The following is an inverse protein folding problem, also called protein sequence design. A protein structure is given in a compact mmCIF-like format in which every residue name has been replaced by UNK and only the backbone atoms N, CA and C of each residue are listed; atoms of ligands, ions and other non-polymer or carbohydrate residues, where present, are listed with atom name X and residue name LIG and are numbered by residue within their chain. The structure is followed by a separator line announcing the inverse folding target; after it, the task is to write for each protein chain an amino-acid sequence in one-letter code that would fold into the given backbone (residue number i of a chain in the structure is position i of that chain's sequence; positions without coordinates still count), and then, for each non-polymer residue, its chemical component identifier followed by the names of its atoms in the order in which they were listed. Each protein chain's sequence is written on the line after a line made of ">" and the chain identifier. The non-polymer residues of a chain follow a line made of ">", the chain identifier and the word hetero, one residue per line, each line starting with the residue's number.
data_IF_512587840214
#
_entry.id   IF_512587840214
#
_cell.length_a   1.000
_cell.length_b   1.000
_cell.length_c   1.000
_cell.angle_alpha   90.00
_cell.angle_beta   90.00
_cell.angle_gamma   90.00
#
_symmetry.space_group_name_H-M   'P 1'
#
loop_
_entity.id
_entity.type
_entity.pdbx_description
1 polymer ?
#
# COMPACT_ATOMS: atom_id res chain seq x y z
N UNK A 1 27.43 2.40 41.57
CA UNK A 1 27.63 1.84 40.40
C UNK A 1 26.08 1.86 40.48
N UNK A 2 25.35 2.67 39.62
CA UNK A 2 24.34 2.46 39.17
C UNK A 2 23.60 1.38 38.54
N UNK A 3 22.28 0.35 38.97
CA UNK A 3 21.77 -0.67 38.78
C UNK A 3 21.45 -0.61 37.60
N UNK A 4 22.05 -0.65 36.18
CA UNK A 4 21.56 -0.61 34.55
C UNK A 4 20.47 -2.01 34.53
N UNK A 5 19.46 -1.73 34.56
CA UNK A 5 18.26 -2.61 34.84
C UNK A 5 18.00 -2.77 33.37
N UNK A 6 18.53 -4.02 32.83
CA UNK A 6 18.68 -4.38 31.07
C UNK A 6 17.34 -4.91 30.60
N UNK A 7 16.23 -4.81 31.94
CA UNK A 7 14.93 -5.31 31.46
C UNK A 7 14.20 -4.36 31.28
N UNK A 8 14.46 -2.97 32.17
CA UNK A 8 13.51 -2.09 31.23
C UNK A 8 14.04 -1.78 30.08
N UNK A 9 15.43 -1.70 30.00
CA UNK A 9 15.98 -1.42 28.40
C UNK A 9 15.21 -1.82 27.55
N UNK A 10 15.08 -3.46 27.32
CA UNK A 10 15.15 -4.16 26.29
C UNK A 10 13.06 -3.92 26.46
N UNK A 11 12.49 -3.63 27.36
CA UNK A 11 11.02 -3.44 27.49
C UNK A 11 10.84 -1.77 26.67
N UNK A 12 12.12 -1.04 26.08
CA UNK A 12 11.55 0.55 26.17
C UNK A 12 12.03 -0.13 24.55
N UNK A 13 13.28 -0.95 24.18
CA UNK A 13 13.60 -0.82 22.59
C UNK A 13 12.71 -1.90 22.16
N UNK A 14 11.84 -3.60 22.56
CA UNK A 14 10.65 -3.64 21.82
C UNK A 14 9.40 -2.42 21.49
N UNK A 15 9.05 -1.73 22.66
CA UNK A 15 7.98 -0.34 22.48
C UNK A 15 8.56 -0.01 21.38
N UNK A 16 9.52 0.79 21.36
CA UNK A 16 9.95 1.33 20.22
C UNK A 16 10.12 0.76 18.79
N UNK A 17 10.48 -0.69 19.34
CA UNK A 17 10.10 -1.37 17.81
C UNK A 17 8.98 -1.18 17.36
N UNK A 18 7.97 -1.47 18.19
CA UNK A 18 6.62 -1.70 17.98
C UNK A 18 6.31 -0.42 17.04
N UNK A 19 6.74 0.87 17.85
CA UNK A 19 6.20 2.07 17.40
C UNK A 19 6.30 2.32 15.75
N UNK A 20 7.90 2.18 15.47
CA UNK A 20 8.25 2.02 14.53
C UNK A 20 7.71 0.86 12.91
N UNK A 21 7.58 -0.15 13.76
CA UNK A 21 6.50 -0.93 12.94
C UNK A 21 4.92 -0.46 12.54
N UNK A 22 4.34 0.20 13.51
CA UNK A 22 3.21 1.19 13.31
C UNK A 22 3.13 1.98 11.89
N UNK A 23 3.32 1.19 10.62
CA UNK A 23 2.87 1.84 9.33
C UNK A 23 1.39 2.56 9.67
N UNK A 24 1.71 3.77 9.28
CA UNK A 24 -0.07 4.13 9.26
C UNK A 24 -0.83 3.87 7.97
N UNK A 25 -1.96 4.19 8.59
CA UNK A 25 -3.06 3.04 7.92
C UNK A 25 -3.32 4.35 6.45
N UNK A 26 -2.83 5.60 6.35
CA UNK A 26 -2.58 6.14 5.09
C UNK A 26 -1.37 5.98 4.41
N UNK A 27 -0.64 5.21 4.67
CA UNK A 27 0.61 4.52 3.73
C UNK A 27 0.22 3.02 3.59
N UNK A 28 -0.92 2.64 3.70
CA UNK A 28 -1.79 1.38 3.12
C UNK A 28 -2.86 1.85 2.06
N UNK A 29 -2.82 3.20 1.69
CA UNK A 29 -4.15 3.28 0.78
C UNK A 29 -3.05 3.24 -0.94
N UNK A 30 -3.78 2.81 -1.27
CA UNK A 30 -3.04 2.51 -3.09
C UNK A 30 -3.96 4.02 -3.30
N UNK A 31 -3.07 4.91 -4.10
CA UNK A 31 -3.66 5.73 -5.23
C UNK A 31 -4.83 5.60 -5.85
N UNK A 32 -4.76 3.91 -6.27
CA UNK A 32 -5.87 3.13 -7.03
C UNK A 32 -7.07 3.38 -6.31
N UNK A 33 -6.69 2.93 -5.15
CA UNK A 33 -8.31 2.99 -4.05
C UNK A 33 -9.25 4.12 -4.37
N UNK A 34 -8.75 5.30 -4.82
CA UNK A 34 -9.57 6.36 -4.78
C UNK A 34 -10.83 6.04 -6.59
N UNK A 35 -9.88 5.14 -7.33
CA UNK A 35 -10.86 4.55 -8.55
C UNK A 35 -11.32 3.04 -8.72
N UNK A 36 -10.95 2.71 -7.51
CA UNK A 36 -11.61 0.89 -7.40
C UNK A 36 -12.76 0.83 -8.53
N UNK A 37 -13.75 1.44 -8.18
CA UNK A 37 -15.31 1.16 -9.17
C UNK A 37 -14.88 1.07 -10.57
N UNK A 38 -14.24 2.76 -10.96
CA UNK A 38 -13.88 2.39 -12.63
C UNK A 38 -12.79 1.46 -12.78
N UNK A 39 -11.79 0.53 -11.86
CA UNK A 39 -10.88 -0.09 -12.29
C UNK A 39 -11.63 -1.27 -12.53
N UNK A 40 -12.38 -1.61 -11.60
CA UNK A 40 -13.40 -2.89 -11.19
C UNK A 40 -13.87 -3.17 -12.66
N UNK A 41 -14.81 -1.70 -13.04
CA UNK A 41 -15.38 -2.02 -14.23
C UNK A 41 -15.13 -2.51 -15.19
N UNK A 42 -14.09 -1.57 -15.33
CA UNK A 42 -13.23 -2.13 -17.08
C UNK A 42 -12.23 -3.22 -16.96
N UNK A 43 -11.54 -4.03 -15.66
CA UNK A 43 -11.60 -5.52 -15.79
C UNK A 43 -12.67 -6.43 -15.85
N UNK A 44 -13.74 -6.36 -15.29
CA UNK A 44 -14.44 -6.54 -15.98
C UNK A 44 -15.03 -6.42 -16.87
N UNK A 45 -15.39 -5.86 -17.97
CA UNK A 45 -15.13 -5.42 -19.25
C UNK A 45 -14.00 -5.72 -19.97
N UNK A 46 -13.33 -6.75 -19.27
CA UNK A 46 -11.56 -7.70 -20.03
C UNK A 46 -10.90 -6.70 -20.50
N UNK A 47 -10.85 -5.63 -19.55
CA UNK A 47 -9.51 -4.63 -19.98
C UNK A 47 -8.55 -5.04 -18.66
N UNK A 48 -7.47 -5.63 -19.54
CA UNK A 48 -5.74 -6.12 -18.86
C UNK A 48 -5.13 -5.12 -18.50
N UNK A 49 -4.19 -5.53 -17.42
CA UNK A 49 -3.78 -4.43 -16.19
C UNK A 49 -2.92 -3.27 -16.80
N UNK A 50 -2.48 -3.52 -18.12
CA UNK A 50 -1.85 -2.90 -19.06
C UNK A 50 -2.68 -1.95 -19.52
N UNK A 51 -3.94 -2.39 -19.88
CA UNK A 51 -4.94 -1.52 -20.20
C UNK A 51 -5.20 -0.28 -19.08
N UNK A 52 -5.64 -0.73 -17.91
CA UNK A 52 -5.96 -0.20 -16.87
C UNK A 52 -4.87 1.01 -16.28
N UNK A 53 -3.54 0.41 -16.73
CA UNK A 53 -2.43 1.50 -16.29
C UNK A 53 -2.38 2.49 -17.38
N UNK A 54 -2.95 2.16 -18.87
CA UNK A 54 -2.84 3.24 -19.80
C UNK A 54 -4.43 4.10 -19.93
N UNK A 55 -5.43 3.78 -18.58
CA UNK A 55 -6.51 4.16 -18.87
C UNK A 55 -5.99 5.04 -17.75
N UNK A 56 -5.67 5.13 -16.54
CA UNK A 56 -5.07 5.65 -15.29
C UNK A 56 -3.93 6.96 -15.80
N UNK A 57 -3.07 7.02 -16.37
CA UNK A 57 -1.90 7.71 -17.53
C UNK A 57 -2.88 8.65 -18.25
N UNK A 58 -4.15 8.58 -18.95
CA UNK A 58 -4.40 9.27 -20.20
C UNK A 58 -5.89 10.03 -19.33
N UNK A 59 -6.29 9.30 -18.51
CA UNK A 59 -8.07 9.89 -17.91
C UNK A 59 -7.49 10.62 -16.80
N UNK A 60 -6.49 9.82 -16.14
CA UNK A 60 -6.12 10.47 -14.10
C UNK A 60 -4.53 11.36 -14.48
N UNK A 61 -3.77 11.29 -15.03
CA UNK A 61 -2.93 11.43 -15.28
C UNK A 61 -1.72 10.81 -14.15
N UNK A 62 -1.94 9.69 -13.87
CA UNK A 62 -1.38 9.06 -12.91
C UNK A 62 -0.61 8.32 -13.61
N UNK A 63 0.62 8.18 -13.27
CA UNK A 63 1.98 7.10 -14.23
C UNK A 63 2.15 6.06 -12.77
N UNK A 64 1.62 4.96 -13.18
CA UNK A 64 1.65 4.22 -11.98
C UNK A 64 2.40 3.21 -13.05
N UNK A 65 3.64 2.21 -12.06
CA UNK A 65 4.07 0.73 -12.86
C UNK A 65 3.18 -0.34 -12.88
N UNK A 66 3.46 -1.31 -14.41
CA UNK A 66 2.40 -2.08 -14.25
C UNK A 66 2.44 -3.34 -13.41
N UNK A 67 3.22 -3.49 -12.12
CA UNK A 67 3.36 -4.84 -11.09
C UNK A 67 2.59 -3.86 -10.25
N UNK A 68 2.38 -2.34 -9.88
CA UNK A 68 1.46 -2.01 -9.38
C UNK A 68 0.25 -2.07 -9.27
N UNK A 69 -0.20 -2.25 -10.49
CA UNK A 69 -1.75 -2.54 -10.83
C UNK A 69 -2.17 -3.94 -11.03
N UNK A 70 -0.92 -4.72 -11.16
CA UNK A 70 -1.28 -6.21 -10.83
C UNK A 70 -1.33 -6.72 -9.48
N UNK A 71 -0.43 -6.06 -8.28
CA UNK A 71 -1.00 -5.88 -7.25
C UNK A 71 -1.56 -5.43 -6.51
N UNK A 72 -2.46 -4.65 -6.80
CA UNK A 72 -3.63 -3.90 -6.77
C UNK A 72 -4.79 -4.95 -7.23
N UNK A 73 -5.11 -5.67 -8.51
CA UNK A 73 -5.86 -6.62 -8.65
C UNK A 73 -5.80 -7.14 -8.00
N UNK A 74 -4.69 -7.81 -7.97
CA UNK A 74 -4.68 -9.24 -7.10
C UNK A 74 -5.40 -9.48 -5.44
N UNK A 75 -5.23 -8.17 -5.05
CA UNK A 75 -5.98 -7.45 -3.88
C UNK A 75 -7.71 -7.32 -3.83
N UNK A 76 -7.71 -6.79 -5.06
CA UNK A 76 -9.11 -6.37 -5.00
C UNK A 76 -10.40 -6.74 -6.53
N UNK A 77 -9.63 -7.33 -6.67
CA UNK A 77 -10.48 -8.12 -7.88
C UNK A 77 -10.74 -9.47 -7.99
#
# INVERSE_FOLDING_TARGET
>A
MSDFNVQSELSALKTQTQAIRKRSYSARKSRLDKYTHQLLKLHQSGATAAGLQRWLRTNKRIKVAHPTVLRWLEKHG
#
